data_IF_757876044705
#
_entry.id   IF_757876044705
#
_cell.length_a   1.000
_cell.length_b   1.000
_cell.length_c   1.000
_cell.angle_alpha   90.00
_cell.angle_beta   90.00
_cell.angle_gamma   90.00
#
_symmetry.space_group_name_H-M   'P 1'
#
loop_
_entity.id
_entity.type
_entity.pdbx_description
1 polymer ?
#
# COMPACT_ATOMS: atom_id res chain seq x y z
N UNK A 1 -3.31 -1.17 -3.44
CA UNK A 1 -1.70 -0.41 -4.17
C UNK A 1 -2.46 0.67 -5.13
N UNK A 2 -3.06 -0.19 -6.13
CA UNK A 2 -4.07 0.30 -7.10
C UNK A 2 -4.47 2.04 -7.13
N UNK A 3 -5.15 2.48 -5.67
CA UNK A 3 -5.38 3.79 -5.51
C UNK A 3 -3.82 4.74 -5.45
N UNK A 4 -2.82 4.31 -4.41
CA UNK A 4 -1.78 4.78 -4.04
C UNK A 4 -1.05 5.55 -5.60
N UNK A 5 -0.62 4.05 -6.69
CA UNK A 5 -0.19 4.00 -8.20
C UNK A 5 -0.90 5.04 -8.80
N UNK A 6 -2.65 5.14 -8.97
CA UNK A 6 -3.47 5.73 -9.82
C UNK A 6 -3.52 7.82 -9.35
N UNK A 7 -3.19 7.44 -8.15
CA UNK A 7 -3.06 8.89 -7.65
C UNK A 7 -1.67 9.70 -8.02
N UNK A 8 -0.08 8.86 -7.82
CA UNK A 8 0.68 8.94 -8.34
C UNK A 8 0.98 9.43 -9.37
N UNK A 9 0.12 8.64 -10.28
CA UNK A 9 0.45 8.46 -11.97
C UNK A 9 -0.41 10.26 -12.26
N UNK A 10 -1.07 10.63 -11.54
CA UNK A 10 -1.68 11.93 -11.39
C UNK A 10 -0.91 13.33 -11.12
N UNK A 11 0.27 12.59 -10.61
CA UNK A 11 1.44 13.81 -10.19
C UNK A 11 0.94 14.31 -8.67
N UNK A 12 0.09 13.33 -7.85
CA UNK A 12 -0.02 13.88 -6.68
C UNK A 12 0.47 12.94 -5.75
N UNK A 13 1.37 13.50 -5.11
CA UNK A 13 2.16 12.31 -3.81
C UNK A 13 0.77 11.32 -2.90
N UNK A 14 1.41 9.72 -2.82
CA UNK A 14 1.16 9.33 -2.23
C UNK A 14 2.02 8.37 -1.58
N UNK A 15 1.00 7.65 -0.10
CA UNK A 15 1.92 6.94 0.30
C UNK A 15 1.25 5.42 0.96
N UNK A 16 1.79 4.27 0.49
CA UNK A 16 0.45 3.10 0.60
C UNK A 16 1.50 2.11 2.31
N UNK A 17 0.67 2.34 3.06
CA UNK A 17 1.09 1.49 4.07
C UNK A 17 -0.16 0.26 4.27
N UNK A 18 0.21 -1.25 4.60
CA UNK A 18 -0.24 -2.18 4.48
C UNK A 18 0.10 -2.91 5.77
N UNK A 19 -0.30 -4.21 6.03
CA UNK A 19 -0.25 -5.03 7.26
C UNK A 19 0.49 -6.01 6.74
N UNK A 20 1.61 -6.93 7.08
CA UNK A 20 2.35 -8.14 6.65
C UNK A 20 1.53 -9.21 6.30
N UNK A 21 -0.18 -9.42 6.46
CA UNK A 21 -1.10 -10.32 5.96
C UNK A 21 -1.75 -10.04 4.47
N UNK A 22 -1.20 -8.66 4.40
CA UNK A 22 -1.34 -8.14 2.85
C UNK A 22 0.01 -8.51 1.57
N UNK A 23 0.99 -8.66 2.65
CA UNK A 23 1.89 -8.29 0.83
C UNK A 23 2.03 -9.13 -0.38
N UNK A 24 1.42 -10.76 0.23
CA UNK A 24 1.34 -11.04 -1.15
C UNK A 24 0.41 -10.42 -2.22
N UNK A 25 -0.77 -10.13 -1.29
CA UNK A 25 -1.64 -9.07 -2.34
C UNK A 25 -1.31 -8.04 -3.15
N UNK A 26 -0.28 -7.59 -2.09
CA UNK A 26 0.63 -6.28 -2.58
C UNK A 26 1.66 -6.63 -4.12
N UNK A 27 1.91 -7.65 -3.89
CA UNK A 27 2.74 -7.81 -4.69
C UNK A 27 2.14 -8.13 -5.95
N UNK A 28 0.73 -8.79 -6.31
CA UNK A 28 -0.22 -9.27 -7.00
C UNK A 28 -0.86 -8.02 -7.47
N UNK A 29 -1.15 -6.85 -6.82
CA UNK A 29 -1.83 -5.97 -7.57
C UNK A 29 -0.77 -4.59 -7.91
N UNK A 30 0.68 -5.06 -7.17
CA UNK A 30 1.07 -3.62 -8.20
C UNK A 30 1.94 -4.34 -9.61
N UNK A 31 1.65 -5.44 -9.65
CA UNK A 31 1.83 -6.07 -11.05
C UNK A 31 0.83 -6.01 -11.99
N UNK A 32 -0.39 -5.83 -11.88
CA UNK A 32 -1.24 -5.91 -12.36
C UNK A 32 -1.79 -4.25 -12.64
N UNK A 33 -1.53 -4.04 -11.91
CA UNK A 33 -1.45 -1.82 -12.10
C UNK A 33 -0.24 -1.67 -13.05
N UNK A 34 0.92 -2.81 -13.59
CA UNK A 34 1.94 -1.98 -14.12
C UNK A 34 3.23 -1.56 -13.52
N UNK A 35 3.04 -1.49 -12.03
CA UNK A 35 4.29 -0.56 -11.34
C UNK A 35 4.94 -1.83 -10.17
N UNK A 36 5.79 -3.04 -11.15
CA UNK A 36 6.04 -4.34 -9.58
C UNK A 36 6.84 -3.47 -8.69
N UNK A 37 7.66 -2.33 -8.69
CA UNK A 37 8.51 -1.69 -7.99
C UNK A 37 7.71 -0.82 -7.07
N UNK A 38 6.52 -0.36 -6.98
CA UNK A 38 5.60 0.38 -5.82
C UNK A 38 6.08 0.23 -4.79
N UNK A 39 6.45 1.23 -3.92
CA UNK A 39 7.07 1.19 -2.68
C UNK A 39 5.54 1.50 -1.86
N UNK A 40 5.81 0.69 -0.95
CA UNK A 40 4.74 0.43 0.36
C UNK A 40 5.69 0.27 1.57
N UNK A 41 5.11 0.95 2.51
CA UNK A 41 5.29 0.24 4.35
C UNK A 41 4.50 -1.13 5.14
N UNK A 42 5.02 -1.95 5.91
CA UNK A 42 5.02 -2.80 5.99
C UNK A 42 4.86 -2.82 7.83
N UNK A 43 3.41 -2.77 7.85
CA UNK A 43 3.19 -2.62 9.62
C UNK A 43 2.70 -4.25 10.10
N UNK A 44 2.99 -4.31 11.30
CA UNK A 44 2.61 -6.02 11.93
C UNK A 44 0.84 -5.48 12.07
N UNK A 45 0.27 -6.95 11.57
CA UNK A 45 -1.16 -7.15 11.65
C UNK A 45 -1.44 -8.00 13.51
N UNK A 46 -2.44 -7.00 13.78
CA UNK A 46 -3.45 -5.99 13.27
C UNK A 46 -3.09 -4.64 13.44
N UNK A 47 -4.08 -3.65 12.11
CA UNK A 47 -3.72 -2.61 12.74
C UNK A 47 -5.33 -1.87 12.95
N UNK A 48 -4.88 -1.91 14.32
CA UNK A 48 -6.10 -1.94 15.61
C UNK A 48 -6.23 -0.06 15.28
N UNK A 49 -7.51 0.08 16.14
CA UNK A 49 -7.44 1.71 16.65
C UNK A 49 -6.96 2.16 17.36
N UNK A 50 -6.59 3.42 17.15
CA UNK A 50 -5.43 4.10 18.32
C UNK A 50 -6.14 4.66 19.57
N UNK A 51 -6.84 3.63 20.50
CA UNK A 51 -7.32 3.51 21.92
C UNK A 51 -6.79 4.73 22.57
N UNK A 52 -5.56 5.68 22.60
CA UNK A 52 -4.81 6.29 23.22
C UNK A 52 -4.19 7.85 22.84
N UNK A 53 -3.98 8.63 23.51
CA UNK A 53 -3.98 10.19 22.81
C UNK A 53 -2.36 10.31 22.52
#
# INVERSE_FOLDING_TARGET
MHDGIEVERRGVPAAAIITDAFVPTAVAMTKIDGAPDYPYLVAPHPLSNLTEP
#
